data_IF_064642801528
#
_entry.id   IF_064642801528
#
_cell.length_a   1.000
_cell.length_b   1.000
_cell.length_c   1.000
_cell.angle_alpha   90.00
_cell.angle_beta   90.00
_cell.angle_gamma   90.00
#
_symmetry.space_group_name_H-M   'P 1'
#
loop_
_entity.id
_entity.type
_entity.pdbx_description
1 polymer ?
#
# COMPACT_ATOMS: atom_id res chain seq x y z
N UNK A 1 -53.80 -43.91 13.94
CA UNK A 1 -52.23 -44.84 13.72
C UNK A 1 -51.28 -43.73 12.99
N UNK A 2 -51.07 -43.02 13.34
CA UNK A 2 -50.28 -42.16 12.31
C UNK A 2 -48.57 -41.83 12.41
N UNK A 3 -47.76 -42.66 12.07
CA UNK A 3 -46.49 -42.99 11.96
C UNK A 3 -45.42 -41.40 11.92
N UNK A 4 -45.16 -40.99 12.91
CA UNK A 4 -44.08 -39.72 12.51
C UNK A 4 -43.19 -40.71 11.92
N UNK A 5 -43.00 -39.80 10.63
CA UNK A 5 -40.93 -39.99 10.09
C UNK A 5 -40.39 -39.06 11.03
N UNK A 6 -39.30 -39.32 11.32
CA UNK A 6 -38.36 -38.80 12.00
C UNK A 6 -36.83 -38.60 11.05
N UNK A 7 -36.87 -37.26 10.44
CA UNK A 7 -35.31 -36.92 9.30
C UNK A 7 -34.38 -36.75 10.88
N UNK A 8 -33.35 -37.17 10.23
CA UNK A 8 -32.05 -37.19 10.33
C UNK A 8 -31.40 -35.70 10.34
N UNK A 9 -31.22 -35.20 11.38
CA UNK A 9 -30.52 -33.46 11.61
C UNK A 9 -29.34 -33.64 10.97
N UNK A 10 -28.90 -33.39 10.01
CA UNK A 10 -27.16 -33.45 9.26
C UNK A 10 -27.07 -31.73 9.85
N UNK A 11 -25.78 -32.70 11.04
CA UNK A 11 -24.84 -31.78 11.38
C UNK A 11 -23.69 -31.11 10.12
N UNK A 12 -23.24 -29.77 10.07
CA UNK A 12 -22.60 -29.72 8.98
C UNK A 12 -20.87 -29.69 9.32
N UNK A 13 -20.19 -31.37 8.90
CA UNK A 13 -19.16 -31.36 9.29
C UNK A 13 -18.03 -29.92 8.36
N UNK A 14 -17.33 -29.93 9.58
CA UNK A 14 -16.29 -28.50 9.00
C UNK A 14 -15.50 -29.66 8.18
N UNK A 15 -15.38 -29.02 7.11
CA UNK A 15 -14.17 -29.41 5.93
C UNK A 15 -13.33 -29.20 6.12
N UNK A 16 -12.48 -29.83 6.44
CA UNK A 16 -10.59 -29.46 6.23
C UNK A 16 -10.37 -28.91 5.39
N UNK A 17 -10.25 -27.48 5.37
CA UNK A 17 -9.65 -26.70 4.63
C UNK A 17 -8.33 -27.36 4.20
N UNK A 18 -7.54 -27.66 2.80
CA UNK A 18 -6.40 -28.14 2.73
C UNK A 18 -5.09 -27.37 3.26
N UNK A 19 -4.69 -28.15 4.11
CA UNK A 19 -3.59 -27.64 4.65
C UNK A 19 -2.20 -27.57 4.22
N UNK A 20 -2.24 -27.57 2.91
CA UNK A 20 -1.10 -27.29 2.24
C UNK A 20 -0.60 -26.26 1.62
N UNK A 21 -0.74 -25.13 1.80
CA UNK A 21 -0.44 -23.88 1.59
C UNK A 21 0.57 -23.12 2.34
N UNK A 22 1.59 -23.43 1.57
CA UNK A 22 3.23 -23.38 2.02
C UNK A 22 3.31 -22.30 3.31
N UNK A 23 3.83 -22.85 4.01
CA UNK A 23 4.60 -21.61 5.38
C UNK A 23 5.88 -20.55 4.78
N UNK A 24 4.89 -19.87 3.78
CA UNK A 24 5.98 -18.62 3.34
C UNK A 24 5.83 -17.86 4.14
N UNK A 25 6.84 -17.77 4.69
CA UNK A 25 7.04 -16.11 5.85
C UNK A 25 6.97 -14.46 4.94
N UNK A 26 6.31 -13.78 5.32
CA UNK A 26 5.88 -12.33 5.07
C UNK A 26 7.04 -11.73 6.27
N UNK A 27 7.81 -11.49 5.40
CA UNK A 27 9.05 -10.35 6.20
C UNK A 27 8.14 -9.00 6.49
N UNK A 28 7.78 -8.85 7.86
CA UNK A 28 7.59 -7.54 8.55
C UNK A 28 8.28 -6.57 9.27
N UNK A 29 8.65 -5.37 8.52
CA UNK A 29 9.21 -4.37 9.52
C UNK A 29 8.11 -3.69 11.10
N UNK A 30 6.91 -3.80 9.97
CA UNK A 30 6.11 -3.12 11.72
C UNK A 30 4.20 -3.61 10.94
N UNK A 31 3.62 -3.47 12.12
CA UNK A 31 2.23 -4.07 11.81
C UNK A 31 1.91 -2.40 13.09
N UNK A 32 0.66 -1.39 12.50
CA UNK A 32 0.35 -1.12 13.31
C UNK A 32 -0.71 -0.26 13.00
N UNK A 33 -1.85 0.37 13.56
CA UNK A 33 -2.77 0.97 13.62
C UNK A 33 -3.60 0.62 14.73
N UNK A 34 -5.36 0.62 14.72
CA UNK A 34 -6.00 1.23 13.49
C UNK A 34 -5.45 2.73 13.07
N UNK A 35 -4.99 3.42 12.24
CA UNK A 35 -4.63 4.81 12.50
C UNK A 35 -5.39 5.33 10.68
N UNK A 36 -4.84 6.68 10.42
CA UNK A 36 -5.64 6.99 8.98
C UNK A 36 -4.56 6.70 7.60
N UNK A 37 -5.10 6.10 6.54
CA UNK A 37 -4.25 6.36 5.56
C UNK A 37 -4.24 7.59 5.41
N UNK A 38 -3.00 8.35 4.99
CA UNK A 38 -2.45 9.09 4.54
C UNK A 38 -2.49 9.69 3.22
N UNK A 39 -2.62 8.91 2.28
CA UNK A 39 -2.36 8.94 0.57
C UNK A 39 -3.17 8.63 -0.27
N UNK A 40 -3.03 9.06 -1.63
CA UNK A 40 -3.76 8.32 -2.12
C UNK A 40 -5.43 8.26 -2.18
N UNK A 41 -5.59 7.26 -3.14
CA UNK A 41 -7.69 6.94 -3.39
C UNK A 41 -7.93 6.74 -1.80
N UNK A 42 -7.04 6.21 -0.36
CA UNK A 42 -8.31 6.06 0.59
C UNK A 42 -7.35 7.67 1.67
N UNK A 43 -7.22 8.27 1.09
CA UNK A 43 -6.99 9.27 1.68
C UNK A 43 -8.25 9.04 2.79
N UNK A 44 -7.56 9.48 4.38
CA UNK A 44 -8.66 9.47 5.32
C UNK A 44 -9.17 8.09 5.75
N UNK A 45 -9.09 7.08 5.35
CA UNK A 45 -9.58 5.72 5.46
C UNK A 45 -9.25 5.08 6.76
N UNK A 46 -9.54 5.02 7.92
CA UNK A 46 -8.90 4.19 9.03
C UNK A 46 -8.89 2.85 8.28
N UNK A 47 -7.53 2.69 8.77
CA UNK A 47 -6.56 1.40 8.36
C UNK A 47 -5.68 1.10 9.12
N UNK A 48 -5.27 -0.47 9.18
CA UNK A 48 -4.00 -0.62 9.92
C UNK A 48 -2.91 -1.20 8.34
N UNK A 49 -1.85 -0.35 9.17
CA UNK A 49 -0.62 -1.27 8.17
C UNK A 49 -0.22 -2.28 8.41
N UNK A 50 0.31 -3.00 7.29
CA UNK A 50 1.31 -4.26 7.26
C UNK A 50 2.53 -3.86 6.44
N UNK A 51 3.38 -2.71 7.09
CA UNK A 51 4.86 -2.42 6.56
C UNK A 51 5.53 -3.66 6.43
N UNK A 52 6.32 -3.77 5.40
CA UNK A 52 7.50 -5.17 4.68
C UNK A 52 8.60 -4.59 4.81
N UNK A 53 9.55 -5.67 5.59
CA UNK A 53 10.85 -5.39 5.21
C UNK A 53 11.77 -6.03 3.81
N UNK A 54 12.41 -4.79 3.10
CA UNK A 54 13.02 -5.36 1.31
C UNK A 54 11.58 -4.66 0.43
N UNK A 55 12.85 -3.83 -0.42
CA UNK A 55 12.69 -3.28 -1.31
C UNK A 55 13.83 -3.59 -2.52
N UNK A 56 12.74 -3.48 -3.86
CA UNK A 56 14.07 -3.62 -5.02
C UNK A 56 14.20 -2.18 -5.86
N UNK A 57 14.06 -1.07 -4.93
CA UNK A 57 14.53 -0.03 -5.32
C UNK A 57 14.86 0.53 -4.10
N UNK A 58 15.63 1.91 -4.53
CA UNK A 58 16.58 2.89 -3.77
C UNK A 58 16.06 4.22 -3.62
N UNK A 59 15.37 4.52 -3.61
CA UNK A 59 15.13 6.13 -4.01
C UNK A 59 15.84 6.81 -3.27
N UNK A 60 16.13 8.22 -3.76
CA UNK A 60 16.98 8.85 -2.75
C UNK A 60 16.13 9.72 -1.55
N UNK A 61 14.97 9.93 -1.76
CA UNK A 61 13.76 10.20 -1.01
C UNK A 61 13.09 9.73 -0.22
N UNK A 62 13.44 8.36 -0.11
CA UNK A 62 13.08 7.25 0.71
C UNK A 62 12.26 7.32 2.42
N UNK A 63 10.80 7.67 2.71
CA UNK A 63 10.77 7.87 3.82
C UNK A 63 10.60 6.79 5.06
N UNK A 64 10.65 5.17 4.24
CA UNK A 64 11.30 4.22 4.85
C UNK A 64 11.87 3.17 5.05
N UNK A 65 13.47 3.80 5.36
CA UNK A 65 14.53 3.72 5.01
C UNK A 65 15.11 2.31 5.87
N UNK A 66 14.43 2.18 7.15
CA UNK A 66 14.03 0.85 8.17
C UNK A 66 13.49 -0.36 7.76
N UNK A 67 12.51 -0.01 6.80
CA UNK A 67 12.18 -1.05 6.22
C UNK A 67 12.61 -1.32 4.85
N UNK A 68 13.43 -0.72 4.19
CA UNK A 68 14.21 -0.87 2.93
C UNK A 68 15.65 -0.86 3.06
N UNK A 69 16.18 -0.44 3.96
CA UNK A 69 17.61 -0.44 3.72
C UNK A 69 18.54 -2.17 4.64
N UNK A 70 19.27 -2.97 3.71
CA UNK A 70 19.21 -4.24 4.58
C UNK A 70 20.08 -4.33 5.59
N UNK A 71 20.74 -2.92 6.03
CA UNK A 71 21.70 -3.01 7.42
C UNK A 71 20.24 -3.08 8.53
N UNK A 72 19.29 -2.64 7.95
CA UNK A 72 18.19 -3.12 9.46
C UNK A 72 17.12 -4.34 9.22
N UNK A 73 17.99 -5.28 8.33
CA UNK A 73 17.23 -6.47 8.12
C UNK A 73 16.73 -7.43 9.50
N UNK A 74 17.63 -7.09 10.36
CA UNK A 74 17.58 -8.06 12.02
C UNK A 74 16.63 -7.40 12.69
N UNK A 75 16.28 -6.53 12.29
CA UNK A 75 14.51 -5.78 12.81
C UNK A 75 13.69 -6.38 12.32
N UNK A 76 13.63 -7.00 10.97
CA UNK A 76 12.35 -7.97 10.30
C UNK A 76 11.81 -8.63 10.70
N UNK A 77 10.88 -9.33 11.02
CA UNK A 77 10.34 -10.63 11.62
C UNK A 77 10.07 -11.49 10.49
N UNK A 78 10.34 -12.48 10.39
CA UNK A 78 9.52 -13.64 9.38
C UNK A 78 8.68 -13.95 10.05
N UNK A 79 7.52 -13.81 9.73
CA UNK A 79 5.94 -14.20 10.42
C UNK A 79 5.48 -14.89 9.29
N UNK A 80 4.56 -15.75 10.32
CA UNK A 80 3.77 -16.62 9.08
C UNK A 80 2.33 -15.92 8.95
N UNK A 81 1.59 -16.64 8.14
CA UNK A 81 0.46 -15.69 7.87
C UNK A 81 -0.95 -15.69 9.03
N UNK A 82 -0.85 -16.86 9.86
CA UNK A 82 -1.41 -16.49 10.84
C UNK A 82 -0.62 -15.67 12.06
N UNK A 83 0.23 -15.36 12.23
CA UNK A 83 0.52 -14.15 13.18
C UNK A 83 0.45 -12.83 12.64
N UNK A 84 0.56 -12.92 11.72
CA UNK A 84 0.19 -11.55 11.16
C UNK A 84 -1.26 -11.17 11.07
N UNK A 85 -2.24 -12.21 10.79
CA UNK A 85 -3.26 -12.18 10.78
C UNK A 85 -3.86 -12.05 12.44
N UNK A 86 -3.64 -12.45 13.30
CA UNK A 86 -3.71 -12.52 14.97
C UNK A 86 -3.30 -10.53 14.99
N UNK A 87 -2.52 -10.19 14.73
CA UNK A 87 -2.02 -8.70 14.88
C UNK A 87 -2.88 -7.86 14.68
N UNK A 88 -3.38 -8.17 13.09
CA UNK A 88 -4.32 -7.19 12.40
C UNK A 88 -5.73 -7.68 13.75
N UNK A 89 -5.79 -8.46 13.65
CA UNK A 89 -7.49 -8.73 14.25
C UNK A 89 -7.11 -7.97 15.59
N UNK A 90 -6.09 -8.40 16.58
CA UNK A 90 -6.10 -7.96 17.59
C UNK A 90 -5.75 -6.03 18.07
N UNK A 91 -5.65 -5.10 16.97
CA UNK A 91 -5.29 -3.92 16.34
C UNK A 91 -6.57 -3.25 16.04
N UNK A 92 -7.52 -4.41 15.40
CA UNK A 92 -9.09 -3.51 14.42
C UNK A 92 -9.90 -3.82 15.72
N UNK A 93 -9.43 -5.01 16.83
CA UNK A 93 -10.90 -5.69 17.83
C UNK A 93 -11.76 -6.11 17.46
N UNK A 94 -11.34 -6.86 16.45
CA UNK A 94 -11.87 -8.13 15.10
C UNK A 94 -13.00 -7.15 14.47
N UNK A 95 -13.11 -5.84 14.57
CA UNK A 95 -13.47 -5.34 13.32
C UNK A 95 -13.44 -5.28 11.89
N UNK A 96 -13.59 -5.77 11.03
CA UNK A 96 -13.38 -5.69 9.91
C UNK A 96 -13.17 -3.74 9.27
N UNK A 97 -11.97 -3.93 8.80
CA UNK A 97 -11.35 -2.34 8.23
C UNK A 97 -10.27 -3.04 7.00
N UNK A 98 -10.27 -1.41 6.39
CA UNK A 98 -9.11 -1.84 5.24
C UNK A 98 -7.48 -2.03 5.64
N UNK A 99 -7.08 -2.64 5.41
CA UNK A 99 -5.38 -3.48 5.85
C UNK A 99 -4.86 -2.89 4.43
N UNK A 100 -3.50 -1.91 4.95
CA UNK A 100 -2.52 -1.54 4.09
C UNK A 100 -1.52 -2.13 3.80
N UNK A 101 -0.96 -3.27 2.97
CA UNK A 101 -0.31 -3.62 2.69
C UNK A 101 0.95 -2.44 1.45
N UNK A 102 2.13 -2.65 2.62
CA UNK A 102 3.16 -1.25 2.22
C UNK A 102 4.61 -1.80 3.09
N UNK A 103 5.51 -0.68 3.07
CA UNK A 103 6.70 -0.75 3.51
C UNK A 103 7.90 -0.93 2.17
N UNK A 104 8.69 -1.13 2.36
CA UNK A 104 9.94 -1.06 1.00
C UNK A 104 9.03 -1.48 -0.01
N UNK A 105 9.11 -2.79 -0.94
CA UNK A 105 8.06 -3.51 -1.65
C UNK A 105 7.73 -4.67 -1.13
N UNK A 106 5.92 -4.34 -0.57
CA UNK A 106 5.26 -5.55 -0.51
C UNK A 106 5.13 -6.45 -1.50
N UNK A 107 4.84 -6.08 -2.69
CA UNK A 107 4.90 -6.33 -4.31
C UNK A 107 5.71 -8.08 -3.86
N UNK A 108 7.12 -8.10 -3.49
CA UNK A 108 7.85 -9.51 -3.17
C UNK A 108 7.19 -10.07 -2.23
N UNK A 109 6.05 -9.83 -1.19
CA UNK A 109 5.98 -11.06 -0.55
C UNK A 109 4.75 -11.58 -0.64
N UNK A 110 4.59 -12.82 -0.14
CA UNK A 110 3.84 -14.09 -0.40
C UNK A 110 2.30 -13.89 -0.04
N UNK A 111 1.48 -12.58 0.00
CA UNK A 111 0.28 -12.21 0.75
C UNK A 111 -1.08 -12.73 0.13
N UNK A 112 -1.18 -13.53 -0.64
CA UNK A 112 -2.36 -14.67 -1.62
C UNK A 112 -3.17 -15.08 0.00
N UNK A 113 -1.95 -15.86 1.31
CA UNK A 113 -3.26 -16.60 2.25
C UNK A 113 -3.68 -15.32 2.48
N UNK A 114 -2.91 -14.42 3.20
CA UNK A 114 -3.64 -13.37 4.03
C UNK A 114 -4.55 -12.73 3.69
N UNK A 115 -4.68 -12.53 2.54
CA UNK A 115 -5.40 -11.61 1.57
C UNK A 115 -7.15 -12.57 2.01
N UNK A 116 -6.98 -13.77 1.16
CA UNK A 116 -8.44 -14.57 1.08
C UNK A 116 -8.80 -15.02 2.77
N UNK A 117 -7.90 -15.18 3.66
CA UNK A 117 -7.92 -15.44 4.64
C UNK A 117 -9.10 -13.88 5.37
N UNK A 118 -8.61 -12.64 4.97
CA UNK A 118 -9.25 -11.31 5.81
C UNK A 118 -10.41 -11.07 5.08
N UNK A 119 -10.48 -11.10 3.66
CA UNK A 119 -11.53 -10.85 2.58
C UNK A 119 -12.55 -11.97 3.28
N UNK A 120 -12.32 -13.33 3.48
CA UNK A 120 -13.36 -14.39 4.18
C UNK A 120 -14.23 -13.51 5.40
N UNK A 121 -13.18 -12.81 6.69
CA UNK A 121 -13.85 -12.02 7.69
C UNK A 121 -14.02 -10.59 7.53
N UNK A 122 -14.82 -10.12 6.28
CA UNK A 122 -15.14 -9.14 5.89
C UNK A 122 -14.03 -7.73 5.57
N UNK A 123 -12.84 -8.34 5.90
CA UNK A 123 -11.78 -7.24 5.62
C UNK A 123 -11.63 -6.72 4.29
N UNK A 124 -11.24 -5.57 4.01
CA UNK A 124 -10.48 -4.91 2.62
C UNK A 124 -8.93 -4.89 2.60
N UNK A 125 -8.15 -5.25 1.03
CA UNK A 125 -7.39 -5.36 0.97
C UNK A 125 -6.20 -4.14 0.36
N UNK A 126 -5.78 -3.50 0.62
CA UNK A 126 -5.22 -2.33 -0.44
C UNK A 126 -3.76 -2.47 -0.80
N UNK A 127 -2.94 -2.57 -1.44
CA UNK A 127 -1.53 -2.76 -1.52
C UNK A 127 -1.07 -1.12 -2.51
N UNK A 128 0.00 -0.81 -2.46
CA UNK A 128 0.83 0.46 -2.93
C UNK A 128 2.43 -0.52 -3.06
N UNK A 129 2.24 -0.28 -4.71
CA UNK A 129 3.79 -0.86 -4.90
C UNK A 129 4.37 -0.09 -5.74
N UNK A 130 5.64 0.28 -6.42
CA UNK A 130 6.17 0.89 -7.34
C UNK A 130 5.93 0.23 -8.69
N UNK A 131 5.46 -1.18 -8.91
CA UNK A 131 5.10 -1.69 -10.10
C UNK A 131 5.97 -2.71 -10.83
N UNK A 132 7.24 -2.87 -10.28
CA UNK A 132 8.32 -3.33 -10.68
C UNK A 132 8.39 -5.04 -10.20
N UNK A 133 7.39 -5.52 -9.78
CA UNK A 133 7.38 -6.88 -9.25
C UNK A 133 5.84 -7.33 -9.30
N UNK A 134 5.63 -7.85 -10.52
CA UNK A 134 3.87 -8.65 -10.41
C UNK A 134 3.37 -9.94 -9.55
N UNK A 135 2.37 -10.50 -9.04
CA UNK A 135 2.12 -11.48 -8.52
C UNK A 135 0.53 -11.56 -8.63
N UNK A 136 0.04 -13.06 -8.81
CA UNK A 136 -1.11 -13.28 -9.01
C UNK A 136 -2.44 -12.96 -8.08
N UNK A 137 -1.88 -12.59 -6.83
CA UNK A 137 -3.08 -12.53 -6.00
C UNK A 137 -3.28 -10.76 -6.13
N UNK A 138 -2.48 -9.96 -7.06
CA UNK A 138 -3.26 -8.74 -7.05
C UNK A 138 -4.38 -8.60 -7.79
N UNK A 139 -4.76 -9.95 -8.70
CA UNK A 139 -6.21 -9.86 -9.11
C UNK A 139 -6.95 -9.91 -7.62
N UNK A 140 -6.87 -10.78 -6.33
CA UNK A 140 -7.54 -10.69 -5.16
C UNK A 140 -7.86 -9.41 -4.20
N UNK A 141 -6.76 -8.24 -4.48
CA UNK A 141 -7.54 -7.15 -3.52
C UNK A 141 -7.95 -6.13 -4.09
N UNK A 142 -8.79 -5.38 -3.12
CA UNK A 142 -9.37 -4.73 -3.28
C UNK A 142 -9.09 -3.02 -4.31
N UNK A 143 -8.01 -2.73 -3.63
CA UNK A 143 -7.36 -1.68 -4.40
C UNK A 143 -5.99 -1.85 -4.69
N UNK A 144 -5.44 -1.48 -5.90
CA UNK A 144 -3.87 -1.10 -6.09
C UNK A 144 -3.49 -0.04 -6.29
N UNK A 145 -2.47 1.07 -5.32
CA UNK A 145 -2.00 1.80 -5.64
C UNK A 145 -0.81 1.41 -6.60
N UNK A 146 -0.41 1.98 -7.49
CA UNK A 146 0.54 1.91 -8.44
C UNK A 146 1.67 3.24 -8.51
N UNK A 147 2.79 3.20 -7.74
CA UNK A 147 3.31 4.43 -7.72
C UNK A 147 4.74 4.40 -8.51
N UNK A 148 5.00 4.28 -9.79
CA UNK A 148 5.91 4.41 -10.68
C UNK A 148 6.96 5.51 -9.93
N UNK A 149 7.90 5.39 -9.77
CA UNK A 149 9.11 6.52 -9.38
C UNK A 149 9.48 7.51 -10.65
N UNK A 150 9.62 8.50 -10.02
CA UNK A 150 9.73 9.78 -10.68
C UNK A 150 11.53 10.18 -10.82
N UNK A 151 12.10 11.05 -11.85
CA UNK A 151 13.25 11.19 -11.55
C UNK A 151 14.04 11.53 -10.50
N UNK A 152 13.39 12.75 -10.03
CA UNK A 152 13.76 12.90 -8.46
C UNK A 152 13.80 11.81 -7.43
N UNK A 153 13.18 10.31 -7.64
CA UNK A 153 14.03 9.46 -7.08
C UNK A 153 15.21 8.54 -7.08
N UNK A 154 15.53 9.06 -8.24
CA UNK A 154 16.93 8.33 -8.46
C UNK A 154 16.61 6.91 -9.16
N UNK A 155 15.58 6.52 -9.26
CA UNK A 155 14.93 5.34 -9.72
C UNK A 155 14.53 5.48 -11.40
N UNK A 156 14.65 4.47 -12.40
CA UNK A 156 14.13 4.18 -13.20
C UNK A 156 12.89 3.37 -13.32
N UNK A 157 11.90 3.59 -13.63
CA UNK A 157 10.79 2.66 -14.02
C UNK A 157 10.45 1.94 -15.05
N UNK A 158 11.02 0.21 -14.76
CA UNK A 158 11.03 -0.37 -15.78
C UNK A 158 9.12 -0.85 -16.11
N UNK A 159 8.81 -0.30 -17.44
CA UNK A 159 7.50 -0.14 -17.99
C UNK A 159 7.07 -1.16 -18.26
N UNK A 160 8.08 -2.33 -18.67
CA UNK A 160 7.47 -3.59 -18.99
C UNK A 160 7.13 -4.24 -17.82
N UNK A 161 7.91 -4.27 -16.66
CA UNK A 161 7.36 -4.61 -15.33
C UNK A 161 5.99 -4.03 -15.00
N UNK A 162 5.87 -3.20 -15.06
CA UNK A 162 4.80 -2.63 -14.35
C UNK A 162 3.13 -2.52 -15.22
N UNK A 163 3.59 -2.87 -16.96
CA UNK A 163 2.44 -3.65 -17.85
C UNK A 163 2.13 -4.82 -17.67
N UNK A 164 3.09 -5.94 -16.61
CA UNK A 164 2.97 -6.91 -16.21
C UNK A 164 1.94 -7.09 -14.83
N UNK A 165 2.28 -6.04 -13.86
CA UNK A 165 1.42 -5.93 -12.60
C UNK A 165 0.08 -5.34 -13.02
N UNK A 166 -0.17 -4.03 -14.02
CA UNK A 166 -1.39 -4.14 -14.85
C UNK A 166 -2.48 -5.12 -14.95
N UNK A 167 -1.37 -6.13 -15.31
CA UNK A 167 -2.21 -7.63 -16.44
C UNK A 167 -2.26 -8.56 -15.12
N UNK A 168 -1.49 -8.32 -14.09
CA UNK A 168 -1.37 -9.15 -13.40
C UNK A 168 -3.26 -9.01 -12.06
N UNK A 169 -3.06 -7.50 -11.97
CA UNK A 169 -4.31 -7.06 -11.70
C UNK A 169 -5.52 -6.88 -12.24
N UNK A 170 -6.19 -6.99 -13.73
CA UNK A 170 -7.13 -7.82 -14.41
C UNK A 170 -7.88 -6.83 -14.02
N UNK A 171 -9.20 -6.91 -13.65
CA UNK A 171 -10.58 -6.65 -13.96
C UNK A 171 -11.01 -5.92 -12.30
N UNK A 172 -10.38 -7.07 -11.45
CA UNK A 172 -11.37 -7.08 -10.29
C UNK A 172 -10.35 -5.78 -9.22
N UNK A 173 -9.18 -5.27 -9.14
CA UNK A 173 -8.97 -4.35 -8.05
C UNK A 173 -9.39 -3.08 -7.97
N UNK A 174 -9.84 -2.05 -7.98
CA UNK A 174 -9.78 -0.31 -8.56
C UNK A 174 -8.11 -0.62 -8.66
N UNK A 175 -7.79 -0.34 -9.63
CA UNK A 175 -6.42 0.32 -9.52
C UNK A 175 -6.31 1.89 -10.08
N UNK A 176 -5.23 2.45 -9.35
CA UNK A 176 -4.76 3.78 -9.71
C UNK A 176 -3.66 4.38 -9.73
N UNK A 177 -3.22 5.39 -10.17
CA UNK A 177 -1.78 6.00 -10.04
C UNK A 177 -1.27 6.66 -8.96
N UNK A 178 -0.65 6.93 -8.36
CA UNK A 178 0.27 7.94 -7.36
C UNK A 178 1.37 7.93 -7.62
N UNK A 179 1.76 9.71 -7.65
CA UNK A 179 2.87 9.68 -8.02
C UNK A 179 3.81 11.22 -6.86
N UNK A 180 4.79 10.87 -6.69
CA UNK A 180 4.97 12.06 -5.52
C UNK A 180 5.49 12.73 -6.49
N UNK A 181 5.86 14.62 -6.09
CA UNK A 181 5.80 15.44 -6.99
C UNK A 181 7.09 16.04 -6.39
N UNK A 182 8.35 16.24 -6.46
CA UNK A 182 9.27 17.51 -6.12
C UNK A 182 9.29 18.50 -6.79
N UNK A 183 9.31 18.55 -8.11
CA UNK A 183 9.58 19.31 -9.08
C UNK A 183 9.23 19.51 -10.40
N UNK A 184 9.08 20.55 -11.68
CA UNK A 184 8.50 20.37 -12.83
C UNK A 184 9.03 18.92 -13.77
N UNK A 185 10.38 18.36 -13.44
CA UNK A 185 10.46 17.24 -13.84
C UNK A 185 9.71 15.75 -13.66
N UNK A 186 9.36 16.24 -12.08
CA UNK A 186 8.43 14.81 -11.60
C UNK A 186 7.16 15.38 -12.24
N UNK A 187 6.95 16.60 -12.46
CA UNK A 187 5.26 16.85 -12.76
C UNK A 187 5.44 16.63 -14.38
N UNK A 188 6.23 16.67 -15.09
CA UNK A 188 6.16 15.75 -16.70
C UNK A 188 5.72 14.32 -16.70
N UNK A 189 6.98 13.99 -16.08
CA UNK A 189 6.81 12.27 -15.74
C UNK A 189 5.24 12.12 -15.33
N UNK A 190 4.69 12.73 -14.62
CA UNK A 190 3.62 12.14 -13.94
C UNK A 190 2.24 12.54 -15.73
N UNK A 191 2.41 13.58 -15.94
CA UNK A 191 1.83 13.64 -17.45
C UNK A 191 2.39 12.66 -18.54
N UNK A 192 3.07 12.35 -18.32
CA UNK A 192 3.78 11.23 -19.36
C UNK A 192 3.44 10.11 -19.29
N UNK A 193 2.96 9.58 -18.00
CA UNK A 193 2.76 8.60 -17.04
C UNK A 193 0.89 8.45 -17.36
N UNK A 194 0.05 9.56 -16.79
CA UNK A 194 -1.15 9.50 -17.03
C UNK A 194 -1.95 9.74 -19.10
N UNK A 195 -0.77 10.20 -19.84
CA UNK A 195 -0.79 9.92 -21.21
C UNK A 195 -0.96 8.51 -21.65
N UNK A 196 0.48 7.91 -20.81
CA UNK A 196 0.76 6.00 -21.30
C UNK A 196 -0.97 5.59 -20.87
N UNK A 197 -1.36 6.03 -19.73
CA UNK A 197 -2.79 5.28 -19.00
C UNK A 197 -3.94 5.78 -18.57
N UNK A 198 -4.44 6.31 -19.40
CA UNK A 198 -5.15 7.13 -19.64
C UNK A 198 -6.60 6.79 -19.13
N UNK A 199 -6.77 5.43 -18.78
CA UNK A 199 -7.76 4.48 -17.89
C UNK A 199 -8.20 4.84 -16.91
N UNK A 200 -6.40 5.15 -16.11
CA UNK A 200 -5.93 5.19 -14.63
C UNK A 200 -6.54 6.65 -13.96
N UNK A 201 -6.99 6.65 -12.91
CA UNK A 201 -7.25 7.51 -12.00
C UNK A 201 -5.80 8.30 -11.38
N UNK A 202 -5.29 9.50 -11.85
CA UNK A 202 -3.84 9.87 -11.34
C UNK A 202 -4.03 10.55 -9.79
N UNK A 203 -3.63 10.21 -8.97
CA UNK A 203 -3.02 10.99 -8.14
C UNK A 203 -1.74 11.59 -7.69
N UNK A 204 -1.35 13.30 -7.60
CA UNK A 204 -0.16 13.61 -7.05
C UNK A 204 -0.23 14.14 -6.03
N UNK A 205 0.91 14.18 -4.87
CA UNK A 205 1.27 14.61 -4.04
C UNK A 205 2.48 15.39 -3.97
N UNK A 206 2.80 16.27 -3.10
CA UNK A 206 4.14 16.78 -2.57
C UNK A 206 5.14 15.89 -2.16
N UNK A 207 6.25 15.67 -2.56
CA UNK A 207 7.06 14.77 -1.64
C UNK A 207 7.51 15.94 -0.16
N UNK A 208 7.82 14.82 0.86
CA UNK A 208 8.75 15.65 1.67
C UNK A 208 10.04 16.01 1.82
N UNK A 209 11.13 16.72 1.59
CA UNK A 209 12.22 17.34 1.59
C UNK A 209 13.14 16.99 2.93
N UNK A 210 12.07 16.67 3.66
CA UNK A 210 13.25 16.39 5.13
C UNK A 210 12.45 14.73 5.01
N UNK A 211 12.68 13.91 4.68
CA UNK A 211 12.41 11.95 5.12
C UNK A 211 13.33 11.85 6.35
N UNK A 212 12.60 11.21 7.42
CA UNK A 212 13.72 10.64 9.13
C UNK A 212 14.66 9.97 7.97
N UNK A 213 15.48 9.64 9.17
CA UNK A 213 16.62 8.95 8.99
C UNK A 213 16.11 7.65 9.35
N UNK A 214 16.41 6.59 8.90
CA UNK A 214 16.02 4.92 9.34
C UNK A 214 16.12 4.92 11.25
N UNK A 215 16.90 5.55 11.94
CA UNK A 215 17.36 5.57 13.30
C UNK A 215 16.28 6.51 13.93
N UNK A 216 15.85 7.50 13.22
CA UNK A 216 15.37 8.91 13.74
C UNK A 216 13.83 9.30 13.55
N UNK A 217 12.93 8.86 13.83
CA UNK A 217 11.53 9.54 13.48
C UNK A 217 10.98 10.80 14.01
N UNK A 218 12.14 11.33 14.66
CA UNK A 218 11.62 12.45 15.47
C UNK A 218 12.48 13.82 14.68
N UNK A 219 12.69 13.90 13.72
CA UNK A 219 13.51 14.64 12.55
C UNK A 219 11.76 15.58 11.97
N UNK A 220 11.80 17.36 12.15
CA UNK A 220 11.17 17.95 11.99
C UNK A 220 10.45 17.71 10.77
N UNK A 221 9.51 18.21 10.41
CA UNK A 221 9.15 17.72 8.84
C UNK A 221 9.64 19.70 8.63
N UNK A 222 9.76 20.26 7.67
CA UNK A 222 9.59 21.27 6.64
C UNK A 222 8.41 21.44 6.46
N UNK A 223 7.00 21.89 7.41
CA UNK A 223 6.03 21.55 7.28
C UNK A 223 5.30 22.87 6.41
N UNK A 224 6.24 24.10 6.06
CA UNK A 224 5.82 25.32 5.53
C UNK A 224 6.47 24.95 3.87
N UNK A 225 7.44 24.35 3.86
CA UNK A 225 7.87 23.79 2.51
C UNK A 225 7.22 22.58 1.84
N UNK A 226 6.57 21.98 2.77
CA UNK A 226 5.19 21.11 1.92
C UNK A 226 4.30 21.56 1.90
N UNK A 227 3.65 22.37 2.27
CA UNK A 227 2.89 22.84 2.29
C UNK A 227 2.99 24.75 0.64
N UNK A 228 4.22 24.86 1.06
CA UNK A 228 4.30 25.70 -0.25
C UNK A 228 4.47 24.63 -1.56
N UNK A 229 4.83 23.64 -1.39
CA UNK A 229 4.81 22.78 -3.04
C UNK A 229 3.67 21.97 -2.82
N UNK A 230 2.76 22.23 -2.26
CA UNK A 230 1.12 21.75 -2.22
C UNK A 230 0.54 22.89 -2.86
N UNK A 231 0.51 24.15 -2.59
CA UNK A 231 0.09 25.12 -3.73
C UNK A 231 0.72 25.39 -4.90
N UNK A 232 1.99 24.91 -4.75
CA UNK A 232 2.33 25.18 -6.49
C UNK A 232 2.00 24.00 -7.31
N UNK A 233 1.62 22.82 -6.52
CA UNK A 233 1.51 21.51 -7.41
C UNK A 233 0.15 22.10 -8.00
N UNK A 234 -0.80 22.59 -6.80
CA UNK A 234 -2.36 22.91 -7.13
C UNK A 234 -2.57 24.09 -8.16
N UNK A 235 -1.55 24.86 -8.10
CA UNK A 235 -1.72 26.61 -9.27
C UNK A 235 -1.05 25.30 -10.43
N UNK A 236 0.07 24.62 -10.39
CA UNK A 236 0.13 24.38 -11.82
C UNK A 236 -0.62 23.27 -12.31
N UNK A 237 -1.47 22.72 -11.79
CA UNK A 237 -2.30 21.34 -12.33
C UNK A 237 -3.83 22.15 -12.92
N UNK A 238 -3.76 23.37 -11.95
CA UNK A 238 -5.17 24.22 -12.17
C UNK A 238 -4.72 24.80 -13.52
N UNK A 239 -3.74 25.71 -14.08
CA UNK A 239 -2.85 26.38 -14.81
C UNK A 239 -3.04 25.86 -15.92
N UNK A 240 -2.75 24.25 -16.38
CA UNK A 240 -2.39 23.23 -17.54
C UNK A 240 -4.05 22.91 -17.46
N UNK A 241 -4.62 23.28 -17.01
CA UNK A 241 -6.05 22.27 -16.98
C UNK A 241 -5.93 20.64 -17.24
N UNK A 242 -5.53 20.33 -16.29
CA UNK A 242 -5.39 18.83 -15.76
C UNK A 242 -5.54 18.76 -14.98
N UNK A 243 -7.61 18.99 -15.67
CA UNK A 243 -8.53 18.25 -14.61
C UNK A 243 -8.61 17.36 -14.08
N UNK A 244 -8.15 16.04 -14.65
CA UNK A 244 -8.23 14.47 -14.37
C UNK A 244 -7.57 14.76 -13.10
N UNK A 245 -6.35 14.83 -12.99
CA UNK A 245 -5.49 14.77 -11.44
C UNK A 245 -6.34 14.94 -10.48
N UNK A 246 -6.35 14.29 -9.51
CA UNK A 246 -6.15 14.36 -8.03
C UNK A 246 -4.87 14.92 -6.79
N UNK A 247 -4.92 16.51 -6.78
CA UNK A 247 -3.93 16.57 -5.89
C UNK A 247 -4.37 16.39 -4.55
N UNK A 248 -3.42 15.74 -3.92
CA UNK A 248 -3.59 15.69 -2.01
C UNK A 248 -1.86 16.07 -1.73
N UNK A 249 -2.52 16.44 -0.47
CA UNK A 249 -0.88 16.08 0.63
C UNK A 249 -0.76 14.98 1.23
N UNK A 250 0.35 14.65 1.52
CA UNK A 250 0.47 13.80 2.80
C UNK A 250 0.11 14.13 3.74
N UNK A 251 -1.16 13.27 4.05
CA UNK A 251 -2.18 13.84 5.29
C UNK A 251 -1.39 13.12 6.87
N UNK A 252 -0.42 12.18 6.87
CA UNK A 252 0.04 11.81 7.85
C UNK A 252 1.09 12.71 8.23
N UNK A 253 1.94 13.14 7.42
CA UNK A 253 2.96 14.13 7.32
C UNK A 253 2.59 15.56 8.09
N UNK A 254 1.28 15.60 7.48
CA UNK A 254 0.77 16.98 8.58
C UNK A 254 0.02 17.11 9.80
N UNK A 255 -0.45 16.05 9.72
CA UNK A 255 -0.80 15.30 11.29
C UNK A 255 0.36 15.41 12.53
N UNK A 256 1.60 13.95 11.98
CA UNK A 256 2.20 13.83 12.78
C UNK A 256 4.20 13.78 12.62
N UNK A 257 4.43 14.48 11.07
CA UNK A 257 5.51 15.07 10.70
C UNK A 257 5.78 13.62 10.15
N UNK A 258 7.33 13.36 10.74
CA UNK A 258 8.04 11.89 10.11
C UNK A 258 7.49 10.53 10.99
N UNK A 259 6.39 10.92 12.27
CA UNK A 259 6.39 9.90 12.98
C UNK A 259 5.98 8.79 12.61
N UNK A 260 6.62 7.12 12.85
CA UNK A 260 6.17 6.47 12.47
C UNK A 260 5.40 5.22 13.65
N UNK A 261 4.66 4.59 12.73
CA UNK A 261 3.52 3.51 13.95
C UNK A 261 2.09 4.49 14.15
N UNK A 262 2.04 5.48 13.49
CA UNK A 262 1.17 6.64 13.80
C UNK A 262 -0.29 6.25 12.38
#
# INVERSE_FOLDING_TARGET
MTSARTHPTHEPTTADLPTTASDAKIRVSEIFGPTIQGEGVLIGLPTVFVRTGGCDYRCSWCDSLHAVDPEYRHDWAAMTTGAVWDKITNLSGGQPLTVSLSGGNPAIQPFGALIRRGQAEGYRFALETQGSVAKDWFAEIDTLVLSPKPPSSDMDTDWSAFDKCLAAAGQSPQVVLKIVIFDDADYHYAKQTAARYPALAMYLQPGNHTPPPAEDDGVCVDQVGVMDRLHWLVDKVTKDRWFEARVLPQLHVLLWGNKRGV
#
